data_IF_414280630255
#
_entry.id   IF_414280630255
#
_cell.length_a   1.000
_cell.length_b   1.000
_cell.length_c   1.000
_cell.angle_alpha   90.00
_cell.angle_beta   90.00
_cell.angle_gamma   90.00
#
_symmetry.space_group_name_H-M   'P 1'
#
loop_
_entity.id
_entity.type
_entity.pdbx_description
1 polymer ?
#
# COMPACT_ATOMS: atom_id res chain seq x y z
N UNK A 1 -8.80 -25.62 -4.95
CA UNK A 1 -8.18 -24.66 -4.14
C UNK A 1 -7.33 -24.91 -3.53
N UNK A 2 -6.44 -25.76 -3.94
CA UNK A 2 -4.84 -26.21 -3.65
C UNK A 2 -4.10 -25.38 -4.93
N UNK A 3 -4.77 -25.98 -6.11
CA UNK A 3 -3.93 -25.23 -7.11
C UNK A 3 -3.69 -23.66 -7.08
N UNK A 4 -4.17 -22.71 -6.85
CA UNK A 4 -4.22 -21.38 -6.72
C UNK A 4 -3.95 -20.80 -5.11
N UNK A 5 -3.63 -21.58 -4.55
CA UNK A 5 -3.20 -21.12 -2.83
C UNK A 5 -1.95 -20.41 -3.21
N UNK A 6 -1.00 -20.61 -3.83
CA UNK A 6 0.48 -19.89 -3.76
C UNK A 6 0.16 -18.43 -4.47
N UNK A 7 -0.87 -18.36 -5.44
CA UNK A 7 -1.24 -16.54 -6.26
C UNK A 7 -2.13 -16.10 -5.24
N UNK A 8 -3.39 -16.66 -4.47
CA UNK A 8 -4.16 -16.28 -3.38
C UNK A 8 -3.41 -15.37 -2.39
N UNK A 9 -2.52 -16.26 -1.66
CA UNK A 9 -2.51 -15.46 -0.16
C UNK A 9 -1.06 -14.46 -0.06
N UNK A 10 -0.80 -14.44 -1.26
CA UNK A 10 0.47 -13.71 -1.46
C UNK A 10 -0.24 -12.21 -1.70
N UNK A 11 0.68 -11.01 -1.32
CA UNK A 11 0.28 -9.55 -1.36
C UNK A 11 0.52 -9.09 -2.98
N UNK A 12 1.18 -10.08 -3.45
CA UNK A 12 2.00 -9.52 -4.89
C UNK A 12 1.38 -9.62 -5.64
N UNK A 13 1.70 -9.03 -7.18
CA UNK A 13 0.87 -9.00 -8.32
C UNK A 13 1.19 -10.35 -9.16
N UNK A 14 0.99 -11.31 -9.07
CA UNK A 14 1.10 -12.27 -10.19
C UNK A 14 0.39 -12.73 -11.78
N UNK A 15 1.48 -12.98 -12.56
CA UNK A 15 0.62 -13.13 -13.60
C UNK A 15 0.93 -14.62 -13.77
N UNK A 16 -0.54 -15.24 -14.13
CA UNK A 16 -0.63 -16.74 -14.25
C UNK A 16 -0.99 -16.90 -15.53
N UNK A 17 -0.76 -18.39 -15.88
CA UNK A 17 -0.76 -19.05 -16.83
C UNK A 17 -2.57 -19.89 -17.00
N UNK A 18 -3.06 -19.37 -16.89
CA UNK A 18 -4.55 -20.58 -16.69
C UNK A 18 -4.77 -21.35 -18.09
N UNK A 19 -4.69 -22.56 -18.11
CA UNK A 19 -4.85 -23.84 -19.09
C UNK A 19 -6.29 -24.13 -19.31
N UNK A 20 -7.32 -23.53 -20.02
CA UNK A 20 -8.37 -24.13 -20.21
C UNK A 20 -8.95 -24.72 -21.43
N UNK A 21 -9.32 -25.78 -21.84
CA UNK A 21 -9.38 -26.47 -23.21
C UNK A 21 -8.92 -26.66 -23.52
N UNK A 22 -7.43 -27.05 -23.06
CA UNK A 22 -6.54 -26.71 -23.99
C UNK A 22 -6.06 -25.52 -24.42
N UNK A 23 -6.14 -24.80 -23.58
CA UNK A 23 -5.47 -23.94 -24.76
C UNK A 23 -5.04 -22.52 -23.28
N UNK A 24 -3.68 -21.94 -23.62
CA UNK A 24 -2.94 -21.34 -22.41
C UNK A 24 -3.52 -20.15 -22.82
N UNK A 25 -3.77 -19.18 -21.54
CA UNK A 25 -4.03 -18.08 -21.26
C UNK A 25 -3.25 -16.97 -20.41
N UNK A 26 -2.35 -16.04 -20.98
CA UNK A 26 -1.94 -15.52 -19.69
C UNK A 26 -3.20 -14.44 -19.14
N UNK A 27 -2.83 -14.44 -17.35
CA UNK A 27 -3.94 -13.46 -16.71
C UNK A 27 -3.35 -13.40 -15.45
N UNK A 28 -4.48 -12.13 -15.07
CA UNK A 28 -3.68 -11.44 -14.02
C UNK A 28 -4.95 -11.81 -12.87
N UNK A 29 -4.88 -11.95 -11.81
CA UNK A 29 -5.77 -12.31 -10.44
C UNK A 29 -6.09 -10.34 -10.28
N UNK A 30 -7.66 -10.22 -10.26
CA UNK A 30 -7.95 -8.83 -10.34
C UNK A 30 -9.04 -8.88 -8.93
N UNK A 31 -9.67 -9.65 -8.68
CA UNK A 31 -10.35 -10.03 -7.27
C UNK A 31 -10.71 -11.38 -6.72
N UNK A 32 -10.84 -11.64 -5.36
CA UNK A 32 -11.08 -12.85 -4.54
C UNK A 32 -11.69 -12.13 -3.74
N UNK A 33 -13.01 -13.01 -3.78
CA UNK A 33 -14.29 -13.54 -2.51
C UNK A 33 -13.95 -14.70 -1.79
N UNK A 34 -13.44 -14.46 -0.31
CA UNK A 34 -13.55 -15.00 0.39
C UNK A 34 -15.20 -15.36 1.47
N UNK A 35 -15.61 -16.69 2.21
CA UNK A 35 -16.06 -17.05 3.11
C UNK A 35 -15.46 -16.40 4.18
N UNK A 36 -16.80 -15.40 4.60
CA UNK A 36 -16.69 -14.30 6.30
C UNK A 36 -16.19 -15.57 7.45
N UNK A 37 -16.42 -17.06 7.37
CA UNK A 37 -16.55 -17.94 8.12
C UNK A 37 -15.67 -18.74 7.94
N UNK A 38 -15.55 -19.47 7.05
CA UNK A 38 -14.84 -20.71 6.32
C UNK A 38 -13.61 -19.91 5.60
N UNK A 39 -12.96 -19.12 5.62
CA UNK A 39 -11.81 -18.37 4.84
C UNK A 39 -11.65 -19.26 3.18
N UNK A 40 -12.44 -19.72 3.17
CA UNK A 40 -12.79 -20.94 1.67
C UNK A 40 -13.29 -19.48 0.55
N UNK A 41 -12.12 -19.73 -0.51
CA UNK A 41 -12.60 -18.94 -1.50
C UNK A 41 -13.83 -19.54 -2.27
N UNK A 42 -14.78 -18.23 -2.58
CA UNK A 42 -16.14 -18.10 -3.33
C UNK A 42 -15.77 -17.94 -4.73
N UNK A 43 -15.15 -16.92 -4.92
CA UNK A 43 -15.27 -16.43 -6.36
C UNK A 43 -13.35 -16.22 -6.92
N UNK A 44 -13.24 -16.32 -7.87
CA UNK A 44 -12.21 -15.92 -8.09
C UNK A 44 -12.40 -14.89 -9.62
N UNK A 45 -11.98 -13.72 -10.21
CA UNK A 45 -11.69 -13.33 -11.10
C UNK A 45 -10.04 -12.82 -12.11
N UNK A 46 -10.39 -13.53 -12.61
CA UNK A 46 -9.08 -13.24 -13.84
C UNK A 46 -9.09 -12.26 -15.34
N UNK A 47 -8.73 -11.40 -14.96
CA UNK A 47 -7.90 -11.01 -16.69
C UNK A 47 -7.26 -11.30 -17.29
N UNK A 48 -7.74 -11.78 -18.48
CA UNK A 48 -6.78 -11.86 -19.89
C UNK A 48 -5.44 -10.77 -20.22
N UNK A 49 -4.50 -10.83 -19.89
CA UNK A 49 -3.49 -9.94 -20.68
C UNK A 49 -3.53 -10.33 -22.27
N UNK A 50 -3.89 -8.63 -22.61
CA UNK A 50 -3.67 -8.40 -23.85
C UNK A 50 -2.20 -7.15 -24.35
N UNK A 51 -1.20 -7.38 -25.01
CA UNK A 51 0.18 -6.82 -24.61
C UNK A 51 -0.22 -5.67 -24.60
N UNK A 52 -1.31 -4.80 -25.64
CA UNK A 52 -1.37 -3.85 -26.17
C UNK A 52 -2.52 -2.70 -25.89
N UNK A 53 -3.06 -3.94 -24.73
CA UNK A 53 -4.19 -2.79 -23.72
C UNK A 53 -3.91 -2.58 -22.35
N UNK A 54 -3.93 -1.35 -22.34
CA UNK A 54 -4.09 -0.52 -20.59
C UNK A 54 -4.93 -1.61 -19.71
N UNK A 55 -4.40 -2.05 -18.35
CA UNK A 55 -4.98 -3.04 -17.58
C UNK A 55 -4.96 -1.86 -16.33
N UNK A 56 -5.94 -1.99 -15.59
CA UNK A 56 -6.26 -1.04 -13.75
C UNK A 56 -6.56 -2.23 -13.39
N UNK A 57 -4.92 -2.12 -12.01
CA UNK A 57 -5.20 -3.13 -11.37
C UNK A 57 -4.70 -2.80 -10.00
N UNK A 58 -5.14 -3.04 -8.63
CA UNK A 58 -4.33 -2.94 -7.20
C UNK A 58 -3.06 -3.34 -7.07
N UNK A 59 -1.97 -2.48 -6.51
CA UNK A 59 -1.01 -2.94 -6.02
C UNK A 59 -0.67 -2.48 -5.22
N UNK A 60 -0.07 -3.51 -4.44
CA UNK A 60 0.20 -3.19 -2.80
C UNK A 60 1.38 -2.21 -2.66
N UNK A 61 1.45 -1.63 -1.67
CA UNK A 61 2.42 -0.62 -1.22
C UNK A 61 3.82 -1.30 -0.59
N UNK A 62 4.78 -1.23 -0.63
CA UNK A 62 5.77 -1.36 0.43
C UNK A 62 6.78 -0.59 0.97
N UNK A 63 6.01 -0.12 2.65
CA UNK A 63 7.17 0.67 3.03
C UNK A 63 8.28 0.75 3.07
N UNK A 64 9.61 1.43 2.79
CA UNK A 64 10.70 1.81 2.73
C UNK A 64 11.23 2.46 3.61
N UNK A 65 12.91 2.37 4.60
CA UNK A 65 13.40 3.11 5.11
C UNK A 65 12.79 3.53 6.96
N UNK A 66 13.09 4.55 7.44
CA UNK A 66 12.51 4.46 9.05
C UNK A 66 12.60 6.27 8.88
N UNK A 67 10.69 6.12 9.17
CA UNK A 67 10.67 7.58 9.92
C UNK A 67 11.18 8.54 11.03
N UNK A 68 12.28 9.49 11.15
CA UNK A 68 12.27 10.43 12.38
C UNK A 68 11.03 10.59 13.37
N UNK A 69 9.76 10.79 12.84
CA UNK A 69 8.48 10.88 13.58
C UNK A 69 8.47 9.35 14.07
N UNK A 70 8.61 8.92 13.81
CA UNK A 70 8.23 7.18 14.91
C UNK A 70 9.02 6.96 15.60
N UNK A 71 10.53 7.33 14.81
CA UNK A 71 11.55 7.43 16.50
C UNK A 71 10.76 8.15 17.44
N UNK A 72 10.96 9.16 16.98
CA UNK A 72 10.47 10.25 18.15
C UNK A 72 8.88 9.95 19.05
N UNK A 73 8.55 8.44 18.79
CA UNK A 73 7.48 8.62 19.01
C UNK A 73 6.01 8.29 18.90
N UNK A 74 6.09 8.81 17.98
CA UNK A 74 4.77 8.16 16.62
C UNK A 74 4.49 7.31 16.16
N UNK A 75 3.18 7.28 15.47
CA UNK A 75 2.82 5.57 14.99
C UNK A 75 2.38 5.89 13.76
N UNK A 76 2.98 5.39 13.09
CA UNK A 76 3.23 5.27 11.58
C UNK A 76 1.49 4.52 11.23
N UNK A 77 0.85 4.96 10.48
CA UNK A 77 -0.81 4.88 10.14
C UNK A 77 -0.36 4.29 8.64
N UNK A 78 -0.75 3.32 8.13
CA UNK A 78 -0.73 3.07 6.32
C UNK A 78 -2.69 3.28 6.52
N UNK A 79 -2.75 4.23 5.48
CA UNK A 79 -4.04 4.55 5.27
C UNK A 79 -4.52 3.49 3.75
N UNK A 80 -3.82 3.52 2.74
CA UNK A 80 -4.14 3.34 1.76
C UNK A 80 -3.01 2.19 1.44
N UNK A 81 -3.86 1.04 1.47
CA UNK A 81 -2.47 -0.84 1.36
C UNK A 81 -2.24 -1.24 0.05
N UNK A 82 -2.99 -0.88 -0.72
CA UNK A 82 -3.04 -1.06 -2.14
C UNK A 82 -3.45 0.14 -2.76
N UNK A 83 -2.73 0.24 -3.92
CA UNK A 83 -3.23 1.71 -5.01
C UNK A 83 -3.37 1.02 -6.00
N UNK A 84 -4.57 1.82 -6.93
CA UNK A 84 -5.31 1.38 -8.48
C UNK A 84 -4.54 2.02 -9.32
N UNK A 85 -3.51 1.54 -10.14
CA UNK A 85 -2.65 1.79 -11.01
C UNK A 85 -3.44 1.27 -12.62
N UNK A 86 -3.08 2.18 -13.26
CA UNK A 86 -3.06 1.96 -15.30
C UNK A 86 -1.84 1.76 -15.39
N UNK A 87 -1.42 0.55 -16.21
CA UNK A 87 -0.57 0.47 -16.69
C UNK A 87 -0.51 -0.44 -17.78
N UNK A 88 0.59 -0.65 -19.09
CA UNK A 88 0.58 -1.97 -20.02
C UNK A 88 1.22 -3.07 -19.12
N UNK A 89 0.85 -4.44 -19.15
CA UNK A 89 1.47 -5.37 -18.77
C UNK A 89 2.56 -5.79 -18.42
N UNK A 90 3.52 -4.96 -19.84
CA UNK A 90 4.65 -5.26 -19.34
C UNK A 90 5.38 -4.30 -18.26
N UNK A 91 4.93 -3.08 -17.98
CA UNK A 91 5.69 -2.18 -16.97
C UNK A 91 4.74 -2.13 -15.88
N UNK A 92 3.91 -3.39 -15.26
CA UNK A 92 3.51 -3.23 -13.88
C UNK A 92 4.63 -3.88 -12.67
N UNK A 93 4.35 -3.35 -11.77
CA UNK A 93 5.36 -3.20 -10.92
C UNK A 93 4.66 -4.76 -9.94
N UNK A 94 5.58 -5.26 -9.01
CA UNK A 94 5.17 -6.16 -8.36
C UNK A 94 4.39 -5.13 -7.12
N UNK A 95 5.40 -3.99 -6.68
CA UNK A 95 5.11 -3.56 -5.50
C UNK A 95 4.99 -1.91 -5.79
N UNK A 96 4.75 -1.06 -4.86
CA UNK A 96 4.61 0.34 -5.15
C UNK A 96 6.17 1.13 -4.04
N UNK A 97 6.84 1.43 -4.12
CA UNK A 97 7.66 1.74 -2.86
C UNK A 97 7.95 2.76 -2.41
N UNK A 98 7.53 2.87 -0.95
CA UNK A 98 7.17 4.23 -0.25
C UNK A 98 8.05 4.60 0.83
N UNK A 99 8.62 5.46 0.42
CA UNK A 99 9.73 5.70 1.11
C UNK A 99 9.29 6.94 2.13
N UNK A 100 9.67 6.64 3.29
CA UNK A 100 9.14 7.29 5.13
C UNK A 100 9.85 8.18 5.44
N UNK A 101 11.35 8.10 4.68
CA UNK A 101 12.57 8.21 5.83
C UNK A 101 12.89 9.79 6.08
N UNK A 102 11.89 10.96 5.16
CA UNK A 102 11.73 11.93 5.51
C UNK A 102 10.17 12.44 6.07
N UNK A 103 9.54 11.21 6.59
CA UNK A 103 8.34 12.04 7.46
C UNK A 103 8.54 12.31 8.93
N UNK A 104 8.08 13.45 9.63
CA UNK A 104 8.12 13.80 10.52
C UNK A 104 6.55 13.34 11.40
N UNK A 105 6.73 13.78 12.76
CA UNK A 105 5.08 13.95 13.34
C UNK A 105 4.40 14.50 13.28
N UNK A 106 3.41 13.82 12.52
CA UNK A 106 2.04 14.50 12.41
C UNK A 106 1.91 14.63 10.95
N UNK A 107 2.91 14.31 10.17
CA UNK A 107 2.82 14.38 8.57
C UNK A 107 2.40 13.52 8.04
N UNK A 108 1.70 13.65 6.86
CA UNK A 108 0.96 12.85 5.92
C UNK A 108 2.01 12.65 4.31
N UNK A 109 2.38 11.40 3.97
CA UNK A 109 2.35 10.87 2.76
C UNK A 109 1.43 11.00 1.46
N UNK A 110 1.27 12.19 0.37
CA UNK A 110 0.31 11.87 -0.43
C UNK A 110 1.06 11.33 -1.63
N UNK A 111 0.09 10.74 -2.25
CA UNK A 111 0.06 9.77 -3.74
C UNK A 111 1.32 10.65 -4.69
N UNK A 112 1.15 12.20 -4.47
CA UNK A 112 2.06 13.25 -5.54
C UNK A 112 3.68 12.85 -5.24
N UNK A 113 3.84 12.43 -4.36
CA UNK A 113 4.93 11.95 -3.71
C UNK A 113 6.13 10.76 -4.24
N UNK A 114 4.67 10.21 -4.66
CA UNK A 114 5.38 8.84 -5.12
C UNK A 114 6.36 8.63 -6.20
N UNK A 115 7.02 8.01 -6.56
CA UNK A 115 7.86 7.68 -8.16
C UNK A 115 6.71 7.64 -9.24
N UNK A 116 6.24 7.97 -9.99
CA UNK A 116 5.53 7.96 -11.47
C UNK A 116 5.92 7.05 -12.56
N UNK A 117 6.93 6.05 -12.57
CA UNK A 117 7.71 5.85 -13.82
C UNK A 117 6.87 5.73 -14.94
N UNK A 118 6.43 4.55 -15.04
CA UNK A 118 5.88 3.53 -16.26
C UNK A 118 4.22 3.56 -15.90
N UNK A 119 3.88 3.76 -15.19
CA UNK A 119 2.32 3.43 -14.39
C UNK A 119 1.42 4.72 -14.13
N UNK A 120 0.34 5.04 -14.50
CA UNK A 120 -0.20 5.73 -13.67
C UNK A 120 -1.50 5.49 -12.61
N UNK A 121 -1.40 6.17 -11.57
CA UNK A 121 -2.03 6.25 -9.94
C UNK A 121 -3.34 7.23 -10.65
N UNK A 122 -4.77 5.63 -10.35
CA UNK A 122 -5.96 6.38 -10.36
C UNK A 122 -6.70 7.03 -9.61
N UNK A 123 -6.17 7.56 -8.45
CA UNK A 123 -6.48 8.08 -7.27
C UNK A 123 -6.17 9.28 -7.31
N UNK A 124 -7.14 10.16 -7.05
CA UNK A 124 -6.92 11.72 -6.84
C UNK A 124 -5.72 12.15 -6.07
N UNK A 125 -4.86 13.16 -5.98
CA UNK A 125 -3.52 13.95 -5.96
C UNK A 125 -3.79 13.68 -3.87
N UNK A 126 -5.03 14.02 -3.35
CA UNK A 126 -5.38 14.46 -1.88
C UNK A 126 -4.99 13.05 -1.09
N UNK A 127 -4.61 11.98 -2.16
CA UNK A 127 -5.45 10.61 -1.44
C UNK A 127 -3.85 10.03 -0.22
N UNK A 128 -4.36 10.15 0.67
CA UNK A 128 -3.28 9.99 1.66
C UNK A 128 -2.89 8.41 2.13
N UNK A 129 -1.45 7.86 1.45
CA UNK A 129 -1.09 6.69 1.31
C UNK A 129 -0.49 6.28 2.93
N UNK A 130 0.34 7.12 3.94
CA UNK A 130 0.53 7.09 5.18
C UNK A 130 0.62 8.24 5.82
N UNK A 131 0.68 8.08 7.14
CA UNK A 131 0.10 9.67 8.21
C UNK A 131 0.93 8.73 9.51
N UNK A 132 1.93 9.79 9.67
CA UNK A 132 2.73 9.38 11.14
C UNK A 132 1.74 10.12 12.11
N UNK A 133 0.66 9.60 13.11
CA UNK A 133 0.19 10.25 14.28
C UNK A 133 0.87 10.13 15.21
N UNK A 134 0.62 11.25 16.21
CA UNK A 134 1.18 11.65 17.53
C UNK A 134 0.62 10.91 18.36
N UNK A 135 1.45 9.74 19.04
CA UNK A 135 0.97 8.90 20.04
C UNK A 135 0.29 9.97 21.40
N UNK A 136 -0.68 9.30 22.18
CA UNK A 136 -1.08 10.18 23.23
C UNK A 136 0.22 9.80 24.22
N UNK A 137 1.18 9.08 24.43
CA UNK A 137 2.16 9.34 25.20
C UNK A 137 3.16 10.41 24.68
N UNK A 138 2.83 10.50 23.12
CA UNK A 138 4.53 11.18 22.89
C UNK A 138 3.73 13.33 23.34
N UNK A 139 2.40 13.40 23.15
CA UNK A 139 1.71 14.49 23.44
C UNK A 139 1.85 14.43 25.07
N UNK A 140 1.84 13.84 25.57
CA UNK A 140 2.10 13.98 27.20
C UNK A 140 3.77 14.28 27.61
N UNK A 141 4.38 13.97 27.01
CA UNK A 141 5.66 14.24 27.19
C UNK A 141 6.04 15.42 26.37
N UNK A 142 5.85 15.97 25.50
CA UNK A 142 5.54 17.33 24.74
C UNK A 142 4.66 18.04 25.43
N UNK A 143 3.69 17.79 26.15
CA UNK A 143 3.02 19.24 27.36
C UNK A 143 4.10 18.94 28.55
N UNK A 144 4.60 17.99 28.95
CA UNK A 144 5.43 18.37 29.76
C UNK A 144 6.25 18.66 29.76
N UNK A 145 7.08 18.70 28.60
CA UNK A 145 8.68 19.37 28.28
C UNK A 145 7.93 20.92 28.07
N UNK A 146 7.31 21.68 27.31
CA UNK A 146 6.69 22.43 27.41
C UNK A 146 6.41 23.36 28.69
N UNK A 147 5.81 22.53 29.66
CA UNK A 147 5.68 22.99 31.52
C UNK A 147 6.99 22.79 31.83
N UNK A 148 7.73 22.48 31.85
CA UNK A 148 8.96 22.62 32.64
C UNK A 148 9.67 24.04 31.91
N UNK A 149 9.75 23.70 30.49
CA UNK A 149 10.39 25.03 29.89
C UNK A 149 9.56 26.42 30.48
N UNK A 150 8.10 26.23 30.19
CA UNK A 150 7.51 27.64 31.14
C UNK A 150 8.13 28.00 32.41
N UNK A 151 8.35 27.00 33.37
CA UNK A 151 8.47 27.14 34.50
C UNK A 151 9.82 27.34 35.04
N UNK A 152 10.89 27.25 33.80
CA UNK A 152 12.36 27.39 34.02
C UNK A 152 12.27 29.31 33.70
N UNK A 153 11.24 29.57 32.83
CA UNK A 153 11.32 31.07 32.12
C UNK A 153 10.71 32.06 33.30
N UNK A 154 10.07 31.28 34.36
CA UNK A 154 9.50 32.54 35.42
C UNK A 154 10.03 32.43 36.43
N UNK A 155 11.45 32.43 36.57
CA UNK A 155 12.36 32.57 37.89
C UNK A 155 13.59 33.22 37.28
#
# INVERSE_FOLDING_TARGET
ELAFAGIVYTPNVYTATIEVNGKSYTAILQDIQFDPVTDKIIHIDFYQLNKNKEITIEVPIQIQGTSPGVMAGGTLRVVNRKLKIKALPDNLPDFIPVDISALEMGNRLYITKLPQENYKIMHPDNTVVCQIRVSRAAMKAAQDAAKAEKAATKK
#
